data_IF_265171509136
#
_entry.id   IF_265171509136
#
_cell.length_a   1.000
_cell.length_b   1.000
_cell.length_c   1.000
_cell.angle_alpha   90.00
_cell.angle_beta   90.00
_cell.angle_gamma   90.00
#
_symmetry.space_group_name_H-M   'P 1'
#
loop_
_entity.id
_entity.type
_entity.pdbx_description
1 polymer ?
#
# COMPACT_ATOMS: atom_id res chain seq x y z
N UNK A 1 -3.08 27.89 5.14
CA UNK A 1 -1.79 27.28 4.60
C UNK A 1 -2.61 25.57 5.55
N UNK A 2 -3.85 25.50 6.29
CA UNK A 2 -4.06 23.92 5.98
C UNK A 2 -4.90 23.34 5.04
N UNK A 3 -5.97 24.46 4.26
CA UNK A 3 -5.98 23.58 2.93
C UNK A 3 -5.24 23.03 2.01
N UNK A 4 -3.82 23.24 1.70
CA UNK A 4 -2.76 22.65 1.25
C UNK A 4 -2.50 21.46 1.75
N UNK A 5 -2.42 21.07 2.62
CA UNK A 5 -2.25 20.09 3.20
C UNK A 5 -3.18 19.18 3.31
N UNK A 6 -4.36 19.33 3.55
CA UNK A 6 -5.50 18.33 3.43
C UNK A 6 -5.38 17.66 1.81
N UNK A 7 -5.28 18.86 1.14
CA UNK A 7 -5.58 17.82 -0.54
C UNK A 7 -4.44 17.54 -0.89
N UNK A 8 -3.32 17.83 -0.08
CA UNK A 8 -1.94 16.37 -0.54
C UNK A 8 -2.07 15.30 -0.25
N UNK A 9 -3.00 14.96 1.14
CA UNK A 9 -3.38 13.73 1.70
C UNK A 9 -4.80 13.10 1.12
N UNK A 10 -5.59 14.13 0.61
CA UNK A 10 -6.65 13.37 -0.64
C UNK A 10 -6.06 12.62 -2.03
N UNK A 11 -4.60 13.57 -2.29
CA UNK A 11 -3.97 13.02 -3.43
C UNK A 11 -2.99 12.31 -3.02
N UNK A 12 -2.77 11.84 -2.45
CA UNK A 12 -1.60 10.37 -1.90
C UNK A 12 -1.77 9.55 -2.91
N UNK A 13 -0.83 9.14 -3.43
CA UNK A 13 -0.58 7.92 -4.82
C UNK A 13 -0.70 6.96 -3.37
N UNK A 14 -1.73 6.07 -4.11
CA UNK A 14 -1.64 4.22 -3.63
C UNK A 14 -0.71 3.57 -3.82
N UNK A 15 -0.25 2.67 -2.64
CA UNK A 15 0.52 1.78 -1.61
C UNK A 15 0.93 0.85 -3.17
N UNK A 16 2.19 0.88 -3.81
CA UNK A 16 2.65 -0.04 -4.82
C UNK A 16 3.79 -0.81 -4.07
N UNK A 17 3.36 -2.01 -4.23
CA UNK A 17 4.80 -3.50 -4.17
C UNK A 17 5.86 -2.99 -4.64
N UNK A 18 7.01 -3.22 -3.79
CA UNK A 18 8.16 -3.00 -3.88
C UNK A 18 8.93 -3.90 -4.85
N UNK A 19 8.30 -5.07 -5.24
CA UNK A 19 8.45 -6.29 -5.89
C UNK A 19 7.98 -6.18 -7.38
N UNK A 20 6.68 -6.53 -7.21
CA UNK A 20 5.67 -6.07 -8.43
C UNK A 20 5.24 -4.95 -9.19
N UNK A 21 5.43 -3.76 -8.56
CA UNK A 21 5.24 -2.49 -8.93
C UNK A 21 3.50 -2.49 -8.56
N UNK A 22 2.73 -3.36 -8.73
CA UNK A 22 1.31 -3.36 -8.75
C UNK A 22 0.40 -2.61 -7.40
N UNK A 23 -0.38 -1.92 -7.44
CA UNK A 23 -1.43 -0.98 -6.22
C UNK A 23 -1.47 -2.59 -5.40
N UNK A 24 -1.25 -1.85 -3.61
CA UNK A 24 -1.31 -3.36 -3.03
C UNK A 24 -2.64 -2.91 -2.09
N UNK A 25 -3.48 -3.91 -2.71
CA UNK A 25 -4.59 -3.64 -2.26
C UNK A 25 -5.01 -4.02 -0.56
N UNK A 26 -5.53 -3.84 0.05
CA UNK A 26 -5.67 -3.02 1.93
C UNK A 26 -5.25 -4.68 2.13
N UNK A 27 -4.31 -4.61 2.86
CA UNK A 27 -3.32 -5.62 3.85
C UNK A 27 -3.67 -5.30 5.10
N UNK A 28 -3.73 -6.73 6.23
CA UNK A 28 -4.30 -6.61 7.58
C UNK A 28 -3.22 -6.02 8.35
N UNK A 29 -1.92 -6.24 7.61
CA UNK A 29 -0.78 -5.18 8.23
C UNK A 29 -0.35 -4.50 7.02
N UNK A 30 -0.60 -2.59 7.90
CA UNK A 30 -0.02 -1.64 7.18
C UNK A 30 1.11 -1.43 6.79
N UNK A 31 2.39 -2.33 7.66
CA UNK A 31 3.61 -1.57 7.26
C UNK A 31 4.46 -2.88 6.40
N UNK A 32 3.97 -3.76 5.85
CA UNK A 32 4.76 -4.31 5.16
C UNK A 32 4.54 -3.55 3.41
N UNK A 33 5.59 -3.34 2.83
CA UNK A 33 5.78 -2.89 1.29
C UNK A 33 5.87 -3.44 0.32
N UNK A 34 5.13 -5.01 0.04
CA UNK A 34 5.04 -6.15 -0.79
C UNK A 34 3.95 -6.85 -0.51
N UNK A 35 2.86 -6.84 -1.91
CA UNK A 35 2.25 -7.58 -2.04
C UNK A 35 1.77 -8.76 -1.88
N UNK A 36 0.52 -9.25 -0.75
CA UNK A 36 0.24 -10.92 -0.52
C UNK A 36 0.63 -11.69 -1.83
N UNK A 37 0.20 -11.52 -2.93
CA UNK A 37 0.85 -12.03 -4.11
C UNK A 37 2.14 -12.04 -4.28
N UNK A 38 3.11 -11.74 -3.64
CA UNK A 38 4.44 -11.69 -3.92
C UNK A 38 5.02 -12.08 -2.44
N UNK A 39 4.36 -12.15 -1.34
CA UNK A 39 4.78 -12.65 -0.09
C UNK A 39 4.22 -14.21 -0.60
N UNK A 40 3.92 -14.81 -1.25
CA UNK A 40 3.69 -16.06 -1.44
C UNK A 40 2.97 -17.18 -0.81
N UNK A 41 1.74 -16.64 -0.33
CA UNK A 41 1.23 -17.66 0.66
C UNK A 41 1.57 -17.73 1.84
N UNK A 42 1.94 -16.61 2.65
CA UNK A 42 2.19 -16.35 4.35
C UNK A 42 1.02 -16.76 4.66
N UNK A 43 -0.22 -16.79 4.57
CA UNK A 43 -1.36 -17.33 5.23
C UNK A 43 -2.15 -18.24 4.25
N UNK A 44 -1.62 -19.20 3.77
CA UNK A 44 -1.99 -20.78 4.18
C UNK A 44 -1.44 -21.61 5.20
N UNK A 45 -2.47 -21.11 6.30
CA UNK A 45 -2.09 -22.21 7.61
C UNK A 45 -3.46 -22.55 7.87
#
# INVERSE_FOLDING_TARGET
MLGKVLEFFKNLPPKKCAQCGKEIEEQHECYGNVCEDCLGAAYHR
#
